data_IF_068540219433
#
_entry.id   IF_068540219433
#
_cell.length_a   1.000
_cell.length_b   1.000
_cell.length_c   1.000
_cell.angle_alpha   90.00
_cell.angle_beta   90.00
_cell.angle_gamma   90.00
#
_symmetry.space_group_name_H-M   'P 1'
#
loop_
_entity.id
_entity.type
_entity.pdbx_description
1 polymer ?
#
# COMPACT_ATOMS: atom_id res chain seq x y z
N UNK A 1 -11.69 -2.13 18.34
CA UNK A 1 -9.60 -1.95 18.74
C UNK A 1 -9.15 -0.64 18.00
N UNK A 2 -8.28 -0.44 18.61
CA UNK A 2 -7.13 0.71 18.03
C UNK A 2 -6.37 0.33 16.92
N UNK A 3 -6.35 0.80 15.99
CA UNK A 3 -5.48 0.49 14.60
C UNK A 3 -4.12 1.01 14.94
N UNK A 4 -3.15 -0.40 15.07
CA UNK A 4 -1.93 0.52 15.48
C UNK A 4 -1.03 0.72 13.93
N UNK A 5 -0.36 1.91 13.94
CA UNK A 5 0.35 2.05 12.86
C UNK A 5 1.49 1.72 13.02
N UNK A 6 2.18 1.26 11.38
CA UNK A 6 3.40 0.27 11.57
C UNK A 6 4.50 1.02 10.43
N UNK A 7 5.42 1.40 10.90
CA UNK A 7 6.45 2.74 9.98
C UNK A 7 7.62 2.12 9.34
N UNK A 8 7.92 0.94 9.56
CA UNK A 8 9.23 0.16 9.20
C UNK A 8 8.64 -1.03 8.83
N UNK A 9 9.66 -2.25 7.69
CA UNK A 9 9.43 -3.22 7.18
C UNK A 9 9.34 -4.01 8.69
N UNK A 10 10.73 -3.73 9.05
CA UNK A 10 11.24 -4.71 10.50
C UNK A 10 9.89 -4.78 11.47
N UNK A 11 9.32 -3.71 11.59
CA UNK A 11 8.00 -4.04 13.10
C UNK A 11 7.16 -4.53 11.95
N UNK A 12 6.57 -4.49 10.25
CA UNK A 12 5.24 -5.12 10.02
C UNK A 12 6.04 -6.85 10.42
N UNK A 13 7.06 -6.89 9.84
CA UNK A 13 7.34 -8.40 9.71
C UNK A 13 6.93 -8.85 11.19
N UNK A 14 7.61 -8.69 12.12
CA UNK A 14 7.29 -8.56 13.52
C UNK A 14 5.90 -8.93 13.78
N UNK A 15 5.13 -7.51 13.76
CA UNK A 15 3.68 -7.80 13.97
C UNK A 15 3.20 -9.25 13.09
N UNK A 16 3.67 -9.42 11.66
CA UNK A 16 2.59 -10.45 10.80
C UNK A 16 3.46 -11.46 11.54
N UNK A 17 4.55 -11.75 11.71
CA UNK A 17 4.72 -13.32 11.88
C UNK A 17 4.29 -14.07 13.34
N UNK A 18 3.96 -12.96 13.99
CA UNK A 18 2.72 -13.44 15.54
C UNK A 18 1.71 -14.02 14.90
N UNK A 19 0.73 -13.36 14.23
CA UNK A 19 -0.14 -13.53 13.73
C UNK A 19 0.07 -14.88 12.60
N UNK A 20 1.03 -14.72 11.71
CA UNK A 20 1.37 -16.19 10.88
C UNK A 20 1.31 -17.15 11.88
N UNK A 21 2.48 -17.04 12.62
CA UNK A 21 2.59 -18.40 14.01
C UNK A 21 1.37 -18.95 14.21
N UNK A 22 -0.04 -18.27 14.64
CA UNK A 22 -1.20 -18.96 15.02
C UNK A 22 -2.04 -19.72 14.11
N UNK A 23 -1.45 -19.85 12.89
CA UNK A 23 -2.19 -19.84 11.46
C UNK A 23 -3.25 -19.02 10.85
N UNK A 24 -3.32 -17.90 11.09
CA UNK A 24 -4.24 -16.54 11.22
C UNK A 24 -3.77 -16.16 9.54
N UNK A 25 -4.83 -15.60 9.04
CA UNK A 25 -4.86 -15.18 7.50
C UNK A 25 -4.31 -13.67 7.25
N UNK A 26 -3.82 -13.12 6.80
CA UNK A 26 -3.42 -11.73 6.63
C UNK A 26 -4.08 -11.29 5.00
N UNK A 27 -4.98 -10.32 5.43
CA UNK A 27 -5.63 -9.50 4.16
C UNK A 27 -4.50 -8.33 4.06
N UNK A 28 -4.65 -7.80 2.88
CA UNK A 28 -4.00 -6.31 2.36
C UNK A 28 -4.70 -5.75 0.93
N UNK A 29 -4.61 -4.42 1.67
CA UNK A 29 -5.48 -3.45 1.22
C UNK A 29 -4.42 -2.54 0.76
N UNK A 30 -3.30 -2.25 -0.75
CA UNK A 30 -2.69 -1.36 -0.71
C UNK A 30 -3.33 0.22 -0.87
N UNK A 31 -2.90 1.19 -0.26
CA UNK A 31 -3.33 2.32 -0.92
C UNK A 31 -2.47 3.71 -0.49
N UNK A 32 -2.75 4.52 -1.54
CA UNK A 32 -1.85 6.04 -1.37
C UNK A 32 -2.34 7.07 -0.38
N UNK A 33 -3.33 6.47 0.39
CA UNK A 33 -3.94 7.60 1.30
C UNK A 33 -4.98 8.27 0.87
N UNK A 34 -5.79 9.09 1.83
CA UNK A 34 -6.83 9.73 0.83
C UNK A 34 -7.69 9.18 0.93
N UNK A 35 -8.13 8.78 2.00
CA UNK A 35 -9.19 7.38 1.33
C UNK A 35 -10.38 7.88 1.72
N UNK A 36 -11.55 6.98 0.73
CA UNK A 36 -12.97 7.22 0.66
C UNK A 36 -13.79 6.25 0.81
N UNK A 37 -14.94 6.09 0.29
CA UNK A 37 -15.85 4.89 0.75
C UNK A 37 -15.51 3.88 -0.41
N UNK A 38 -14.91 3.97 -0.78
CA UNK A 38 -14.13 2.98 -2.59
C UNK A 38 -13.13 1.95 -1.50
N UNK A 39 -12.46 2.70 -0.79
CA UNK A 39 -11.00 1.96 -0.11
C UNK A 39 -11.93 1.97 0.90
N UNK A 40 -12.91 2.20 1.72
CA UNK A 40 -13.60 1.44 2.53
C UNK A 40 -14.29 0.10 2.24
N UNK A 41 -14.75 0.32 1.00
CA UNK A 41 -14.92 -1.19 0.31
C UNK A 41 -14.40 -2.85 0.94
N UNK A 42 -13.14 -2.00 0.29
CA UNK A 42 -11.97 -3.16 0.03
C UNK A 42 -11.51 -3.43 1.25
N UNK A 43 -11.42 -2.65 2.37
CA UNK A 43 -10.75 -2.70 3.49
C UNK A 43 -12.38 -3.90 4.23
N UNK A 44 -13.30 -3.51 4.21
CA UNK A 44 -14.85 -4.28 4.63
C UNK A 44 -14.24 -5.61 4.17
N UNK A 45 -14.16 -5.92 2.33
CA UNK A 45 -13.94 -7.25 1.91
C UNK A 45 -12.98 -8.12 2.76
N UNK A 46 -11.68 -7.46 3.01
CA UNK A 46 -10.43 -8.10 3.15
C UNK A 46 -11.11 -8.45 5.07
N UNK A 47 -11.22 -7.31 5.68
CA UNK A 47 -12.35 -7.82 6.95
C UNK A 47 -13.11 -9.32 7.30
N UNK A 48 -13.58 -9.50 6.22
CA UNK A 48 -14.83 -10.36 6.16
C UNK A 48 -14.27 -11.78 5.46
N UNK A 49 -13.38 -11.84 4.98
CA UNK A 49 -12.18 -13.14 4.02
C UNK A 49 -11.04 -13.20 5.00
N UNK A 50 -10.53 -12.27 6.04
CA UNK A 50 -9.14 -13.20 6.42
C UNK A 50 -8.91 -12.13 7.87
N UNK A 51 -8.18 -12.96 8.65
CA UNK A 51 -8.05 -13.06 10.34
C UNK A 51 -8.08 -11.58 10.45
N UNK A 52 -6.49 -10.68 9.88
CA UNK A 52 -5.86 -9.61 9.95
C UNK A 52 -5.74 -8.95 9.21
N UNK A 53 -6.05 -7.85 8.82
CA UNK A 53 -6.26 -6.91 7.71
C UNK A 53 -5.27 -5.63 8.00
N UNK A 54 -4.18 -5.41 6.58
CA UNK A 54 -3.62 -4.68 6.95
C UNK A 54 -3.47 -3.64 5.46
N UNK A 55 -3.69 -2.26 6.26
CA UNK A 55 -3.57 -1.02 5.19
C UNK A 55 -2.29 -0.86 4.60
N UNK A 56 -1.95 -0.21 3.65
CA UNK A 56 -0.86 0.36 3.69
C UNK A 56 -1.35 1.90 3.26
N UNK A 57 -0.22 2.98 3.20
CA UNK A 57 -0.37 4.25 2.59
C UNK A 57 0.85 4.76 2.68
N UNK A 58 0.84 5.17 1.68
CA UNK A 58 2.19 5.27 0.81
C UNK A 58 1.96 6.06 -0.55
N UNK A 59 2.48 7.02 -0.96
CA UNK A 59 2.67 8.24 -1.67
C UNK A 59 3.65 7.94 -2.44
N UNK A 60 3.17 6.98 -3.65
CA UNK A 60 5.11 6.19 -4.67
C UNK A 60 5.28 7.28 -5.26
N UNK A 61 7.12 7.96 -5.30
CA UNK A 61 7.12 9.15 -5.57
C UNK A 61 7.82 8.60 -7.18
N UNK A 62 7.99 7.17 -7.71
CA UNK A 62 7.86 6.67 -9.36
C UNK A 62 7.06 6.85 -10.06
N UNK A 63 5.88 6.77 -9.54
CA UNK A 63 4.18 6.76 -10.40
C UNK A 63 3.76 7.97 -10.97
N UNK A 64 5.04 9.27 -10.57
CA UNK A 64 4.57 10.78 -10.54
C UNK A 64 5.88 11.19 -11.61
N UNK A 65 5.33 12.08 -12.83
CA UNK A 65 6.33 12.11 -13.37
C UNK A 65 6.81 13.66 -13.31
N UNK A 66 7.63 14.11 -14.07
CA UNK A 66 8.42 15.79 -14.13
C UNK A 66 7.23 16.70 -14.21
N UNK A 67 6.31 16.15 -14.99
CA UNK A 67 4.86 17.55 -14.39
C UNK A 67 4.43 17.22 -13.62
N UNK A 68 4.14 16.46 -12.25
CA UNK A 68 3.16 15.95 -11.79
C UNK A 68 3.74 16.49 -10.01
N UNK A 69 2.75 17.06 -9.27
CA UNK A 69 3.15 17.55 -8.03
C UNK A 69 2.69 16.50 -6.97
N UNK A 70 3.88 16.00 -6.80
CA UNK A 70 4.07 14.44 -5.76
C UNK A 70 3.85 15.31 -4.30
N UNK A 71 4.48 16.85 -4.04
CA UNK A 71 4.39 17.67 -3.06
C UNK A 71 2.88 17.71 -2.55
N UNK A 72 1.88 18.17 -3.72
CA UNK A 72 0.69 18.94 -3.41
C UNK A 72 -0.36 17.50 -3.52
N UNK A 73 -0.18 16.44 -3.80
CA UNK A 73 -0.93 14.91 -3.24
C UNK A 73 -1.56 14.76 -2.15
N UNK A 74 -2.90 14.80 -1.86
CA UNK A 74 -3.74 15.44 -0.57
C UNK A 74 -3.63 14.03 0.25
N UNK A 75 -3.32 14.53 1.64
CA UNK A 75 -2.25 13.68 2.25
C UNK A 75 -3.88 14.06 3.80
N UNK A 76 -4.46 12.94 4.32
CA UNK A 76 -5.25 13.55 5.82
C UNK A 76 -5.24 11.53 6.67
N UNK A 77 -3.77 11.76 7.14
CA UNK A 77 -3.86 10.69 7.87
C UNK A 77 -4.38 10.19 9.16
N UNK A 78 -5.13 11.26 9.90
CA UNK A 78 -6.40 10.93 11.22
C UNK A 78 -7.51 10.26 10.43
N UNK A 79 -8.05 10.60 9.37
CA UNK A 79 -9.15 10.53 8.41
C UNK A 79 -8.86 9.05 7.96
N UNK A 80 -7.53 8.87 7.41
CA UNK A 80 -7.16 7.59 6.78
C UNK A 80 -7.26 6.37 8.19
N UNK A 81 -6.90 7.18 9.08
CA UNK A 81 -6.75 5.87 10.61
C UNK A 81 -7.83 5.65 11.19
N UNK A 82 -8.99 6.90 11.03
CA UNK A 82 -10.54 7.09 11.52
C UNK A 82 -11.16 5.48 10.67
N UNK A 83 -10.84 6.01 9.24
CA UNK A 83 -11.72 5.18 8.26
C UNK A 83 -11.63 3.31 8.49
N UNK A 84 -9.38 3.39 8.51
CA UNK A 84 -9.92 1.84 8.39
C UNK A 84 -10.07 1.42 9.83
N UNK A 85 -9.83 1.95 11.27
CA UNK A 85 -10.70 1.66 12.19
C UNK A 85 -11.41 1.17 12.47
N UNK A 86 -12.20 2.00 12.00
CA UNK A 86 -14.01 1.85 12.30
C UNK A 86 -14.46 0.78 11.69
N UNK A 87 -13.87 0.74 10.44
CA UNK A 87 -14.28 -0.91 9.77
C UNK A 87 -13.13 -2.12 9.73
N UNK A 88 -12.41 -1.92 10.94
CA UNK A 88 -11.76 -3.81 11.59
C UNK A 88 -10.43 -3.58 11.18
N UNK A 89 -10.18 -2.36 10.49
CA UNK A 89 -8.11 -2.91 10.18
C UNK A 89 -7.28 -2.90 11.32
N UNK A 90 -6.51 -3.80 11.17
CA UNK A 90 -5.47 -4.17 12.57
C UNK A 90 -4.46 -3.07 12.39
N UNK A 91 -3.96 -3.18 11.52
CA UNK A 91 -2.53 -2.48 11.44
C UNK A 91 -2.93 -1.48 10.03
N UNK A 92 -2.03 -0.49 10.14
CA UNK A 92 -1.51 0.92 8.94
C UNK A 92 0.09 0.81 8.64
N UNK A 93 -0.08 0.31 7.86
CA UNK A 93 1.18 0.41 7.09
C UNK A 93 2.18 1.61 6.29
N UNK A 94 2.54 2.55 7.49
CA UNK A 94 2.57 4.14 6.79
C UNK A 94 4.17 4.50 6.71
N UNK A 95 4.90 4.00 5.95
CA UNK A 95 6.44 3.60 5.60
C UNK A 95 7.55 4.94 5.01
N UNK A 96 8.34 5.58 5.50
CA UNK A 96 8.89 6.40 5.09
C UNK A 96 9.25 5.79 3.77
N UNK A 97 9.87 7.01 2.54
CA UNK A 97 10.38 6.02 0.88
C UNK A 97 11.32 5.26 1.34
N UNK A 98 12.21 5.62 2.15
CA UNK A 98 13.59 4.79 2.35
C UNK A 98 13.30 3.71 2.98
N UNK A 99 11.99 3.20 3.85
CA UNK A 99 11.89 1.62 3.83
C UNK A 99 11.05 1.08 2.94
N UNK A 100 10.54 1.65 1.71
CA UNK A 100 10.52 1.27 0.68
C UNK A 100 11.85 1.25 -0.49
N UNK A 101 12.14 2.43 -0.69
CA UNK A 101 12.96 2.52 -1.59
C UNK A 101 14.47 2.70 -0.29
N UNK A 102 15.33 1.75 -0.14
CA UNK A 102 16.13 1.81 0.64
C UNK A 102 17.50 1.90 -0.06
N UNK A 103 17.66 1.36 -1.53
CA UNK A 103 18.57 2.27 -2.25
C UNK A 103 18.79 3.20 -2.56
N UNK A 104 17.33 3.93 -2.31
CA UNK A 104 17.46 5.56 -2.66
C UNK A 104 17.05 5.36 -4.17
N UNK A 105 16.68 6.41 -4.85
CA UNK A 105 15.90 6.85 -6.32
C UNK A 105 16.50 5.04 -7.22
N UNK A 106 15.45 5.01 -7.47
CA UNK A 106 15.71 3.69 -8.46
C UNK A 106 15.07 4.01 -10.07
N UNK A 107 15.23 3.10 -10.95
CA UNK A 107 14.56 2.79 -12.36
C UNK A 107 13.48 1.52 -12.27
N UNK A 108 12.20 1.73 -11.97
CA UNK A 108 11.51 0.40 -11.99
C UNK A 108 11.93 -0.59 -12.70
N UNK A 109 11.90 -1.87 -12.53
CA UNK A 109 12.34 -2.86 -13.04
C UNK A 109 11.49 -4.29 -13.07
N UNK A 110 10.46 -4.13 -12.53
CA UNK A 110 9.17 -5.10 -12.48
C UNK A 110 8.32 -4.91 -13.98
N UNK A 111 8.63 -6.26 -14.52
CA UNK A 111 8.05 -5.81 -16.28
C UNK A 111 6.51 -5.37 -15.97
N UNK A 112 6.13 -3.88 -17.36
CA UNK A 112 4.51 -4.37 -17.44
C UNK A 112 4.17 -4.41 -19.12
N UNK A 113 2.73 -5.25 -18.91
CA UNK A 113 2.98 -5.88 -20.35
C UNK A 113 2.30 -5.09 -20.91
N UNK A 114 2.06 -4.63 -21.99
CA UNK A 114 1.71 -3.97 -23.60
C UNK A 114 0.27 -2.78 -22.91
N UNK A 115 -0.75 -3.64 -22.40
CA UNK A 115 -1.88 -3.66 -21.72
C UNK A 115 -1.75 -1.82 -20.89
N UNK A 116 -0.32 -1.83 -20.86
CA UNK A 116 0.14 -0.47 -19.82
C UNK A 116 0.37 0.97 -20.81
N UNK A 117 0.35 0.76 -21.97
CA UNK A 117 1.02 1.70 -22.85
C UNK A 117 -0.16 2.63 -23.37
N UNK A 118 -1.41 2.03 -23.70
CA UNK A 118 -2.45 3.28 -24.08
C UNK A 118 -3.34 3.56 -22.81
N UNK A 119 -4.10 4.66 -23.52
CA UNK A 119 -5.07 6.02 -22.20
C UNK A 119 -4.00 6.99 -21.25
N UNK A 120 -4.16 6.25 -19.93
CA UNK A 120 -3.14 6.90 -19.23
C UNK A 120 -1.82 6.83 -19.27
N UNK A 121 -1.30 5.96 -19.48
CA UNK A 121 0.05 5.15 -19.83
C UNK A 121 0.74 6.27 -21.08
N UNK A 122 -0.18 6.09 -22.28
CA UNK A 122 0.26 7.38 -23.11
C UNK A 122 0.59 8.77 -22.81
N UNK A 123 -0.31 9.24 -22.02
CA UNK A 123 -0.81 10.39 -21.37
C UNK A 123 1.01 10.86 -20.25
N UNK A 124 0.95 9.70 -19.68
CA UNK A 124 1.63 9.34 -18.43
C UNK A 124 2.96 8.32 -18.37
N UNK A 125 4.00 8.79 -19.27
CA UNK A 125 4.75 7.86 -19.52
C UNK A 125 5.62 6.99 -18.43
N UNK A 126 5.89 5.99 -18.10
CA UNK A 126 6.49 5.62 -16.67
C UNK A 126 5.23 4.91 -15.82
N UNK A 127 4.10 5.86 -15.57
CA UNK A 127 3.31 5.53 -13.98
C UNK A 127 3.10 4.12 -13.92
N UNK A 128 2.56 3.48 -15.05
CA UNK A 128 1.93 2.09 -14.53
C UNK A 128 3.39 1.36 -14.42
N UNK A 129 4.78 1.54 -14.77
CA UNK A 129 5.66 0.83 -14.40
C UNK A 129 6.36 1.02 -12.86
N UNK A 130 6.14 2.45 -12.25
CA UNK A 130 6.06 3.55 -11.20
C UNK A 130 4.92 2.39 -10.09
N UNK A 131 3.69 2.21 -10.98
CA UNK A 131 2.69 1.64 -10.18
C UNK A 131 3.14 -0.13 -10.14
N UNK A 132 3.67 -0.97 -10.67
CA UNK A 132 3.81 -2.13 -10.53
C UNK A 132 4.97 -2.36 -9.64
N UNK A 133 6.11 -1.43 -9.48
CA UNK A 133 6.97 -1.48 -9.19
C UNK A 133 6.65 -1.35 -7.45
N UNK A 134 6.26 -0.28 -7.17
CA UNK A 134 5.73 -0.01 -5.72
C UNK A 134 4.90 -1.44 -5.15
N UNK A 135 3.68 -1.63 -6.05
CA UNK A 135 2.68 -2.84 -5.62
C UNK A 135 4.03 -4.47 -5.19
N UNK A 136 4.89 -4.49 -6.05
CA UNK A 136 5.62 -5.57 -5.88
C UNK A 136 6.26 -5.37 -4.78
N UNK A 137 7.40 -4.00 -4.56
CA UNK A 137 7.81 -3.92 -2.91
C UNK A 137 6.92 -3.96 -1.59
N UNK A 138 5.86 -3.37 -2.14
CA UNK A 138 4.66 -3.66 -0.64
C UNK A 138 4.02 -4.73 -0.37
N UNK A 139 3.99 -5.80 -1.32
CA UNK A 139 3.81 -7.51 -1.18
C UNK A 139 4.78 -8.17 -0.61
N UNK A 140 6.15 -7.67 -1.44
CA UNK A 140 7.14 -8.45 -0.43
C UNK A 140 6.99 -8.04 1.31
N UNK A 141 6.97 -6.76 1.38
CA UNK A 141 7.37 -6.45 2.59
C UNK A 141 5.99 -7.18 3.96
N UNK A 142 4.82 -6.96 3.23
CA UNK A 142 3.98 -7.96 3.78
C UNK A 142 3.90 -9.15 3.48
N UNK A 143 4.58 -9.90 2.66
CA UNK A 143 4.58 -11.02 2.65
C UNK A 143 3.52 -11.93 2.30
N UNK A 144 2.93 -13.51 2.35
CA UNK A 144 2.17 -14.16 2.12
C UNK A 144 1.05 -13.71 2.33
N UNK A 145 -0.29 -12.82 1.61
CA UNK A 145 -1.17 -11.95 2.29
C UNK A 145 -2.47 -12.32 0.86
N UNK A 146 -3.71 -12.46 1.12
CA UNK A 146 -4.82 -12.03 -0.12
C UNK A 146 -4.66 -10.22 -0.10
N UNK A 147 -4.47 -9.88 -0.89
CA UNK A 147 -4.50 -8.65 -1.55
C UNK A 147 -6.10 -8.23 -2.45
N UNK A 148 -6.84 -7.26 -1.79
CA UNK A 148 -7.51 -6.55 -2.25
C UNK A 148 -7.50 -5.19 -3.12
#
# INVERSE_FOLDING_TARGET
MSIEVVATRALLAERLDVVRSSGASVGFVPTMGYLHEGHGSLVDASVALTDLTVVSVFVNPLQFGAGEDLASYPRDLEADLELCGSRGASLLFHPGVEEVYPEGPVQPVVPVADVARPLEGERRPGHFAGVAEVVARLLRAVGPCRAF
#
